data_IF_310365579030
#
_entry.id   IF_310365579030
#
_cell.length_a   1.000
_cell.length_b   1.000
_cell.length_c   1.000
_cell.angle_alpha   90.00
_cell.angle_beta   90.00
_cell.angle_gamma   90.00
#
_symmetry.space_group_name_H-M   'P 1'
#
loop_
_entity.id
_entity.type
_entity.pdbx_description
1 polymer ?
#
# COMPACT_ATOMS: atom_id res chain seq x y z
N UNK A 1 -9.22 22.65 -17.23
CA UNK A 1 -8.53 21.92 -16.80
C UNK A 1 -8.75 21.94 -15.33
N UNK A 2 -9.64 22.52 -14.72
CA UNK A 2 -10.39 22.30 -13.39
C UNK A 2 -11.30 21.04 -13.52
N UNK A 3 -12.41 20.80 -14.47
CA UNK A 3 -13.13 20.36 -14.39
C UNK A 3 -12.64 19.13 -14.87
N UNK A 4 -11.80 18.85 -15.71
CA UNK A 4 -10.78 16.90 -15.76
C UNK A 4 -10.01 16.60 -14.84
N UNK A 5 -9.52 17.78 -13.80
CA UNK A 5 -9.28 17.29 -12.14
C UNK A 5 -10.50 16.94 -11.62
N UNK A 6 -10.92 17.41 -11.16
CA UNK A 6 -12.19 16.71 -10.21
C UNK A 6 -12.91 15.72 -10.77
N UNK A 7 -13.34 15.71 -12.14
CA UNK A 7 -13.71 14.80 -12.65
C UNK A 7 -12.84 13.34 -12.49
N UNK A 8 -11.54 13.05 -12.50
CA UNK A 8 -10.39 12.50 -12.21
C UNK A 8 -10.47 12.23 -10.82
N UNK A 9 -10.69 13.32 -9.94
CA UNK A 9 -10.74 12.90 -8.83
C UNK A 9 -11.67 12.19 -7.95
N UNK A 10 -12.83 12.08 -8.75
CA UNK A 10 -14.28 11.69 -8.55
C UNK A 10 -14.42 10.47 -9.00
N UNK A 11 -14.15 9.97 -10.12
CA UNK A 11 -13.53 8.52 -10.61
C UNK A 11 -12.70 7.81 -9.89
N UNK A 12 -11.72 8.28 -9.58
CA UNK A 12 -10.32 7.63 -9.33
C UNK A 12 -9.74 7.38 -7.88
N UNK A 13 -10.06 8.26 -7.36
CA UNK A 13 -9.73 8.12 -5.81
C UNK A 13 -10.84 8.50 -4.78
N UNK A 14 -10.82 6.87 -4.42
CA UNK A 14 -11.59 7.20 -3.27
C UNK A 14 -11.27 7.74 -1.69
N UNK A 15 -11.65 8.63 -1.38
CA UNK A 15 -11.10 9.65 -0.60
C UNK A 15 -10.74 8.58 0.65
N UNK A 16 -11.91 7.81 1.95
CA UNK A 16 -11.69 6.79 2.75
C UNK A 16 -10.73 5.87 2.42
N UNK A 17 -10.75 5.37 1.03
CA UNK A 17 -9.45 4.23 1.48
C UNK A 17 -8.29 4.72 1.38
N UNK A 18 -7.60 5.76 0.23
CA UNK A 18 -6.40 6.39 0.31
C UNK A 18 -6.29 7.13 1.78
N UNK A 19 -7.34 7.82 2.61
CA UNK A 19 -6.81 7.86 4.21
C UNK A 19 -6.34 6.93 4.99
N UNK A 20 -7.27 6.13 4.99
CA UNK A 20 -6.77 5.00 5.66
C UNK A 20 -5.61 4.92 5.12
N UNK A 21 -5.00 4.19 3.85
CA UNK A 21 -3.93 3.56 3.45
C UNK A 21 -2.64 4.67 3.72
N UNK A 22 -3.02 6.07 3.55
CA UNK A 22 -2.04 7.05 4.32
C UNK A 22 -1.84 7.16 5.37
N UNK A 23 -2.94 7.06 6.42
CA UNK A 23 -2.56 6.55 8.01
C UNK A 23 -1.61 5.11 7.76
N UNK A 24 -2.06 4.19 7.56
CA UNK A 24 -1.46 2.48 7.51
C UNK A 24 0.31 2.76 7.45
N UNK A 25 0.03 3.13 5.77
CA UNK A 25 1.80 3.91 6.06
C UNK A 25 2.61 4.20 6.49
N UNK A 26 1.91 5.33 6.86
CA UNK A 26 2.76 6.50 8.13
C UNK A 26 2.78 5.82 9.46
N UNK A 27 1.79 4.59 9.77
CA UNK A 27 1.86 3.90 11.28
C UNK A 27 2.71 2.75 11.05
N UNK A 28 2.72 2.12 9.93
CA UNK A 28 4.27 1.12 9.32
C UNK A 28 5.76 1.71 9.26
N UNK A 29 5.68 3.10 8.93
CA UNK A 29 6.95 4.09 8.29
C UNK A 29 7.60 3.93 9.64
N UNK A 30 6.89 4.92 10.75
CA UNK A 30 7.36 5.49 11.74
C UNK A 30 6.48 5.21 12.81
N UNK A 31 5.77 4.12 13.02
CA UNK A 31 5.58 3.62 14.47
C UNK A 31 4.90 4.71 15.22
N UNK A 32 4.98 4.63 16.94
CA UNK A 32 4.37 5.22 17.52
C UNK A 32 5.53 6.47 18.25
N UNK A 33 6.48 6.70 17.36
CA UNK A 33 8.00 7.78 17.73
C UNK A 33 7.30 9.03 16.61
N UNK A 34 6.10 10.20 16.81
CA UNK A 34 6.20 11.08 16.16
C UNK A 34 5.38 12.35 17.22
N UNK A 35 6.17 13.36 16.62
CA UNK A 35 4.65 14.51 17.23
C UNK A 35 3.62 14.88 16.60
N UNK A 36 2.71 15.34 17.31
CA UNK A 36 1.47 15.30 16.19
C UNK A 36 1.84 16.49 14.93
N UNK A 37 3.15 17.40 15.23
CA UNK A 37 2.96 18.41 13.70
C UNK A 37 3.83 17.32 13.19
N UNK A 38 4.63 16.37 13.46
CA UNK A 38 5.41 15.40 12.33
C UNK A 38 4.16 14.32 11.63
N UNK A 39 3.21 13.77 12.46
CA UNK A 39 2.16 13.38 12.19
C UNK A 39 0.85 13.84 11.06
N UNK A 40 0.78 15.20 11.34
CA UNK A 40 0.13 15.79 9.81
C UNK A 40 0.92 16.06 8.89
N UNK A 41 2.02 16.30 8.84
CA UNK A 41 2.81 16.28 7.75
C UNK A 41 3.37 15.19 7.25
N UNK A 42 3.53 14.22 7.82
CA UNK A 42 3.81 12.90 7.10
C UNK A 42 2.14 12.13 6.54
N UNK A 43 1.07 12.46 7.00
CA UNK A 43 0.01 12.46 6.39
C UNK A 43 -0.43 12.84 5.61
N UNK A 44 -0.26 14.32 5.27
CA UNK A 44 -0.52 15.25 4.10
C UNK A 44 0.60 14.32 2.89
N UNK A 45 1.70 14.51 3.38
CA UNK A 45 2.60 14.16 2.33
C UNK A 45 2.62 12.46 1.66
N UNK A 46 1.82 11.87 2.57
CA UNK A 46 1.28 10.50 2.52
C UNK A 46 0.51 10.22 1.01
N UNK A 47 -0.50 11.50 1.66
CA UNK A 47 -1.78 11.69 1.14
C UNK A 47 -1.46 12.54 -0.53
N UNK A 48 -0.62 12.88 -1.00
CA UNK A 48 -0.28 14.04 -1.99
C UNK A 48 0.43 13.05 -2.89
N UNK A 49 1.61 12.29 -2.40
CA UNK A 49 2.61 10.79 -2.94
C UNK A 49 1.45 10.20 -3.67
N UNK A 50 0.54 9.18 -2.81
CA UNK A 50 -0.37 8.67 -2.97
C UNK A 50 -0.88 8.88 -4.25
N UNK A 51 -1.78 10.19 -4.10
CA UNK A 51 -2.30 10.73 -5.47
C UNK A 51 -2.06 11.29 -6.36
N UNK A 52 0.20 11.58 -6.61
CA UNK A 52 0.55 11.66 -7.52
C UNK A 52 0.95 10.28 -8.61
N UNK A 53 1.21 9.65 -7.49
CA UNK A 53 1.29 7.69 -8.25
C UNK A 53 0.08 7.03 -8.53
N UNK A 54 -0.95 7.30 -8.15
CA UNK A 54 -2.64 7.18 -8.88
C UNK A 54 -2.30 7.80 -9.84
N UNK A 55 -2.16 8.73 -10.04
CA UNK A 55 -2.38 9.75 -11.30
C UNK A 55 -1.49 9.44 -12.63
N UNK A 56 -0.77 8.96 -12.26
CA UNK A 56 0.89 8.37 -12.76
C UNK A 56 0.72 7.13 -13.38
N UNK A 57 -0.20 6.05 -12.84
CA UNK A 57 -0.50 4.62 -13.02
C UNK A 57 -1.88 4.83 -13.92
N UNK A 58 -2.69 5.51 -13.66
CA UNK A 58 -3.82 5.85 -14.50
C UNK A 58 -3.20 6.50 -16.15
N UNK A 59 -2.75 7.56 -15.62
CA UNK A 59 -2.21 7.98 -17.13
C UNK A 59 -1.15 7.13 -18.19
N UNK A 60 -0.26 6.63 -17.69
CA UNK A 60 0.38 5.18 -17.96
C UNK A 60 -0.66 3.85 -18.71
N UNK A 61 -1.56 4.11 -17.89
CA UNK A 61 -2.34 3.00 -18.03
C UNK A 61 -3.80 3.46 -19.14
N UNK A 62 -3.84 4.45 -19.94
CA UNK A 62 -4.79 4.96 -20.65
C UNK A 62 -5.01 4.19 -21.94
N UNK A 63 -3.98 3.63 -22.13
CA UNK A 63 -4.48 2.97 -23.37
C UNK A 63 -4.87 1.45 -23.28
N UNK A 64 -4.26 0.32 -22.05
CA UNK A 64 -5.08 -0.77 -21.85
C UNK A 64 -6.25 -0.82 -21.07
N UNK A 65 -6.83 0.74 -20.59
CA UNK A 65 -8.09 0.98 -20.06
C UNK A 65 -9.16 1.55 -21.01
N UNK A 66 -9.18 1.41 -22.38
CA UNK A 66 -10.15 2.13 -22.85
C UNK A 66 -10.78 1.26 -23.15
N UNK A 67 -12.66 1.83 -23.19
CA UNK A 67 -13.53 1.27 -23.06
C UNK A 67 -14.26 0.78 -21.83
N UNK A 68 -13.09 1.36 -20.64
CA UNK A 68 -14.11 0.94 -19.51
C UNK A 68 -14.68 2.05 -18.80
N UNK A 69 -15.60 1.92 -18.36
CA UNK A 69 -16.55 3.17 -17.67
C UNK A 69 -15.75 3.67 -16.72
N UNK A 70 -16.34 5.03 -16.45
CA UNK A 70 -15.48 6.07 -15.51
C UNK A 70 -13.80 6.38 -15.62
N UNK A 71 -13.55 6.53 -16.42
CA UNK A 71 -12.55 6.39 -16.95
C UNK A 71 -11.51 7.34 -17.67
N UNK A 72 -11.99 8.68 -16.99
CA UNK A 72 -11.96 10.21 -17.98
C UNK A 72 -10.29 9.99 -18.37
N UNK A 73 -9.39 9.30 -18.10
CA UNK A 73 -8.15 9.57 -18.24
C UNK A 73 -7.81 8.76 -19.63
N UNK A 74 -8.66 7.80 -20.21
CA UNK A 74 -8.44 7.17 -21.22
C UNK A 74 -8.83 8.14 -22.37
N UNK A 75 -9.49 9.75 -21.82
CA UNK A 75 -9.58 10.32 -23.14
C UNK A 75 -7.78 10.58 -23.30
N UNK A 76 -7.87 11.36 -25.20
CA UNK A 76 -6.95 11.68 -25.40
C UNK A 76 -6.66 13.39 -24.53
N UNK A 77 -7.21 14.09 -24.71
CA UNK A 77 -7.47 15.41 -24.02
C UNK A 77 -7.04 15.32 -22.89
N UNK A 78 -8.27 14.60 -21.85
CA UNK A 78 -8.02 14.17 -20.76
C UNK A 78 -6.44 14.08 -20.56
N UNK A 79 -6.28 12.85 -20.73
CA UNK A 79 -4.69 12.12 -20.37
C UNK A 79 -3.63 13.42 -20.73
N UNK A 80 -3.72 14.10 -21.55
CA UNK A 80 -2.90 15.21 -21.66
C UNK A 80 -2.72 16.02 -20.91
N UNK A 81 -4.16 16.55 -20.80
CA UNK A 81 -3.69 17.70 -19.04
C UNK A 81 -3.71 16.81 -18.03
N UNK A 82 -4.03 15.72 -17.77
CA UNK A 82 -3.28 15.03 -16.55
C UNK A 82 -1.85 14.76 -16.37
N UNK A 83 -1.49 14.73 -17.82
CA UNK A 83 -0.07 14.29 -18.18
C UNK A 83 0.81 15.34 -17.42
N UNK A 84 0.48 16.51 -18.19
CA UNK A 84 0.62 18.12 -17.57
C UNK A 84 1.06 19.05 -16.20
N UNK A 85 0.44 18.02 -15.58
CA UNK A 85 0.34 17.41 -14.38
C UNK A 85 1.39 17.16 -13.32
N UNK A 86 1.66 15.71 -14.07
CA UNK A 86 2.40 14.74 -13.16
C UNK A 86 4.20 16.03 -13.07
N UNK A 87 4.37 16.30 -14.02
CA UNK A 87 5.91 17.05 -13.76
C UNK A 87 5.39 17.85 -12.93
N UNK A 88 5.08 18.85 -12.99
CA UNK A 88 5.07 20.05 -12.01
C UNK A 88 4.90 19.76 -10.51
N UNK A 89 3.82 18.53 -10.53
CA UNK A 89 3.28 18.14 -8.87
C UNK A 89 4.92 16.90 -8.64
N UNK A 90 5.62 16.27 -9.35
CA UNK A 90 6.25 15.53 -8.97
C UNK A 90 7.75 16.63 -8.61
N UNK A 91 7.72 17.69 -9.19
CA UNK A 91 9.05 18.46 -8.58
C UNK A 91 8.30 19.64 -7.54
N UNK A 92 7.34 19.83 -6.90
CA UNK A 92 6.53 20.44 -6.05
C UNK A 92 7.20 19.06 -4.49
N UNK A 93 7.00 17.87 -4.79
CA UNK A 93 6.80 16.94 -3.92
C UNK A 93 8.46 16.73 -4.25
N UNK A 94 9.44 16.74 -4.97
CA UNK A 94 10.72 16.81 -4.15
C UNK A 94 11.29 18.03 -3.63
N UNK A 95 10.61 19.22 -4.22
CA UNK A 95 11.19 20.54 -3.31
C UNK A 95 10.96 20.45 -1.94
N UNK A 96 9.26 20.26 -1.73
CA UNK A 96 8.99 20.13 -0.47
C UNK A 96 9.47 18.95 0.40
N UNK A 97 9.85 17.81 0.08
CA UNK A 97 10.97 16.95 0.53
C UNK A 97 12.57 17.12 0.91
N UNK A 98 13.06 17.61 -0.57
CA UNK A 98 14.26 18.18 -0.38
C UNK A 98 14.46 19.45 1.07
N UNK A 99 13.64 20.06 1.00
CA UNK A 99 13.50 21.10 2.26
C UNK A 99 13.38 20.46 3.99
N UNK A 100 13.18 19.19 3.71
CA UNK A 100 13.30 18.48 5.02
C UNK A 100 14.32 17.13 5.22
N UNK A 101 14.24 16.65 4.26
CA UNK A 101 15.24 16.03 4.05
C UNK A 101 15.86 15.30 2.49
N UNK A 102 17.24 15.78 2.09
CA UNK A 102 17.62 15.90 0.67
C UNK A 102 18.01 14.16 0.79
N UNK A 103 17.92 13.22 1.24
CA UNK A 103 18.32 12.09 1.03
C UNK A 103 16.56 11.27 0.65
N UNK A 104 15.86 11.56 1.89
CA UNK A 104 14.65 11.36 1.62
C UNK A 104 13.93 11.83 0.05
N UNK A 105 14.14 12.80 -0.45
CA UNK A 105 14.16 13.32 -2.10
C UNK A 105 14.76 12.86 -3.44
N UNK A 106 15.83 12.53 -2.73
CA UNK A 106 16.95 11.59 -3.59
C UNK A 106 16.40 10.49 -4.20
N UNK A 107 16.09 9.91 -2.93
CA UNK A 107 15.40 8.31 -2.87
C UNK A 107 13.98 8.33 -3.96
N UNK A 108 13.16 9.49 -3.75
CA UNK A 108 12.09 9.72 -4.23
C UNK A 108 12.32 10.34 -5.53
N UNK A 109 12.77 10.64 -5.90
CA UNK A 109 13.22 11.74 -7.04
C UNK A 109 14.30 10.06 -8.13
N UNK A 110 14.67 9.51 -7.38
CA UNK A 110 15.28 8.05 -7.97
C UNK A 110 14.42 7.35 -8.22
N UNK A 111 13.35 6.93 -7.30
CA UNK A 111 12.25 5.91 -8.16
C UNK A 111 11.43 6.28 -8.71
N UNK A 112 11.03 8.10 -9.07
CA UNK A 112 10.21 8.15 -10.16
C UNK A 112 10.82 8.30 -11.25
N UNK A 113 12.33 8.51 -11.19
CA UNK A 113 12.62 8.22 -12.62
C UNK A 113 13.11 6.78 -12.99
N UNK A 114 13.41 6.01 -11.95
CA UNK A 114 13.45 4.67 -12.22
C UNK A 114 11.77 3.53 -12.86
N UNK A 115 10.77 4.06 -11.62
CA UNK A 115 9.36 4.08 -12.44
C UNK A 115 9.04 4.27 -13.94
N UNK A 116 9.67 5.69 -14.09
CA UNK A 116 9.41 6.24 -15.64
C UNK A 116 9.78 5.08 -17.01
N UNK A 117 11.30 4.43 -16.32
CA UNK A 117 12.26 3.61 -16.90
C UNK A 117 11.56 2.50 -16.86
N UNK A 118 11.17 1.92 -16.00
CA UNK A 118 10.18 0.59 -15.76
C UNK A 118 9.15 0.59 -16.62
N UNK A 119 8.43 1.38 -16.46
CA UNK A 119 7.09 1.66 -17.22
C UNK A 119 7.34 2.16 -18.92
N UNK A 120 8.13 2.39 -19.12
CA UNK A 120 8.69 2.63 -20.57
C UNK A 120 9.00 1.22 -21.23
N UNK A 121 9.82 0.34 -20.48
CA UNK A 121 10.90 -0.76 -21.15
C UNK A 121 9.45 -2.06 -20.29
N UNK A 122 8.49 -2.25 -19.50
CA UNK A 122 7.92 -3.46 -18.71
C UNK A 122 6.71 -3.72 -19.24
N UNK A 123 5.89 -2.14 -19.35
CA UNK A 123 4.26 -2.24 -19.31
C UNK A 123 3.77 -3.44 -20.34
N UNK A 124 4.28 -3.15 -21.10
CA UNK A 124 3.86 -4.14 -22.44
C UNK A 124 3.38 -5.47 -21.81
N UNK A 125 4.40 -6.18 -20.78
CA UNK A 125 4.07 -7.31 -20.32
C UNK A 125 3.38 -6.93 -19.23
N UNK A 126 2.10 -7.81 -19.35
CA UNK A 126 0.62 -7.70 -18.23
C UNK A 126 1.13 -8.14 -16.93
N UNK A 127 2.49 -8.82 -16.83
CA UNK A 127 2.57 -9.20 -15.28
C UNK A 127 3.00 -8.38 -14.91
N UNK A 128 4.16 -7.31 -15.21
CA UNK A 128 5.00 -5.93 -14.67
C UNK A 128 3.41 -4.89 -14.73
N UNK A 129 2.74 -4.61 -15.74
CA UNK A 129 2.00 -4.17 -15.62
C UNK A 129 1.19 -3.72 -14.32
N UNK A 130 1.23 -4.97 -13.76
CA UNK A 130 -0.01 -5.49 -12.48
C UNK A 130 1.45 -5.12 -11.19
N UNK A 131 2.57 -5.11 -11.24
CA UNK A 131 3.93 -5.50 -10.32
C UNK A 131 4.20 -3.93 -10.21
N UNK A 132 4.71 -3.09 -11.39
CA UNK A 132 5.15 -2.03 -11.00
C UNK A 132 4.33 -1.09 -10.44
N UNK A 133 3.05 -0.80 -10.33
CA UNK A 133 2.20 0.14 -9.18
C UNK A 133 2.53 -0.09 -7.91
N UNK A 134 2.90 -1.53 -7.56
CA UNK A 134 2.97 -1.93 -6.46
C UNK A 134 4.27 -1.35 -5.86
N UNK A 135 5.45 -1.17 -6.50
CA UNK A 135 6.55 -0.66 -5.96
C UNK A 135 6.76 0.39 -5.09
N UNK A 136 5.84 1.54 -5.25
CA UNK A 136 5.70 2.87 -5.16
C UNK A 136 5.43 2.25 -3.06
N UNK A 137 4.74 1.12 -2.89
CA UNK A 137 4.40 1.60 -1.56
C UNK A 137 5.56 1.88 -0.45
N UNK A 138 6.08 0.37 -1.01
CA UNK A 138 7.50 0.23 -0.09
C UNK A 138 8.89 1.50 0.13
N UNK A 139 8.84 2.45 -1.39
CA UNK A 139 9.24 3.56 -1.07
C UNK A 139 9.03 4.45 -0.42
N UNK A 140 7.70 4.79 -0.62
CA UNK A 140 7.18 5.52 -0.14
C UNK A 140 7.35 5.37 1.29
N UNK A 141 7.09 4.15 2.09
CA UNK A 141 7.47 3.94 3.22
C UNK A 141 8.60 4.71 4.07
N UNK A 142 9.76 4.07 3.35
CA UNK A 142 11.24 4.70 3.45
C UNK A 142 11.64 5.94 3.13
N UNK A 143 10.60 6.70 2.40
CA UNK A 143 10.68 7.95 2.37
C UNK A 143 10.21 8.35 3.47
N UNK A 144 9.15 8.41 4.21
CA UNK A 144 8.28 8.58 4.91
C UNK A 144 9.21 8.52 6.94
N UNK A 145 9.81 7.43 6.30
CA UNK A 145 10.58 6.88 7.31
C UNK A 145 11.90 7.65 7.80
N UNK A 146 12.51 8.40 6.81
CA UNK A 146 13.61 9.36 6.32
C UNK A 146 13.28 10.94 6.58
N UNK A 147 11.74 10.77 6.36
CA UNK A 147 11.35 12.38 7.00
C UNK A 147 11.08 12.29 8.32
N UNK A 148 11.24 11.48 8.90
CA UNK A 148 11.00 11.78 10.91
C UNK A 148 11.89 11.05 11.35
N UNK A 149 13.19 10.33 11.00
CA UNK A 149 14.09 9.68 11.51
C UNK A 149 15.42 10.01 10.91
N UNK A 150 16.59 10.24 11.26
CA UNK A 150 17.90 10.91 10.85
C UNK A 150 18.00 9.72 10.22
N UNK A 151 19.00 10.28 8.91
CA UNK A 151 19.53 9.57 7.43
C UNK A 151 20.40 8.59 7.65
N UNK A 152 21.06 8.52 8.96
CA UNK A 152 21.73 7.83 9.89
C UNK A 152 21.12 6.45 10.16
N UNK A 153 20.05 5.84 10.05
CA UNK A 153 19.32 4.90 10.64
C UNK A 153 18.38 3.98 9.85
N UNK A 154 18.74 4.09 8.24
CA UNK A 154 17.98 3.21 7.19
C UNK A 154 19.23 2.22 7.56
N UNK A 155 18.72 0.95 8.10
CA UNK A 155 18.92 -0.06 8.45
C UNK A 155 18.65 -1.28 7.52
N UNK A 156 19.27 -2.41 7.31
CA UNK A 156 19.04 -3.37 6.56
C UNK A 156 17.78 -3.55 6.64
N UNK A 157 17.61 -4.31 8.50
CA UNK A 157 16.29 -4.41 8.57
C UNK A 157 15.22 -3.52 8.33
N UNK A 158 15.09 -2.69 8.71
CA UNK A 158 14.23 -1.24 8.18
C UNK A 158 13.77 -1.14 6.80
N UNK A 159 14.68 -1.79 5.43
CA UNK A 159 14.97 -1.51 4.52
C UNK A 159 14.21 -3.24 4.10
N UNK A 160 14.43 -4.57 4.29
CA UNK A 160 13.53 -5.58 5.20
C UNK A 160 12.27 -5.40 4.87
N UNK A 161 11.53 -4.92 6.29
CA UNK A 161 10.54 -4.64 6.81
C UNK A 161 9.61 -3.63 5.74
N UNK A 162 10.15 -2.84 4.83
CA UNK A 162 9.41 -2.19 4.24
C UNK A 162 9.41 -2.75 2.92
N UNK A 163 9.87 -4.11 2.28
CA UNK A 163 9.97 -4.81 1.14
C UNK A 163 8.49 -5.82 1.82
N UNK A 164 8.54 -5.84 3.10
CA UNK A 164 6.79 -6.41 3.51
C UNK A 164 6.15 -5.38 2.86
N UNK A 165 5.69 -4.43 2.26
CA UNK A 165 4.85 -3.77 2.04
C UNK A 165 4.50 -4.48 0.43
N UNK A 166 5.40 -5.41 -0.46
CA UNK A 166 5.05 -5.54 -1.97
C UNK A 166 4.20 -7.14 -1.93
N UNK A 167 4.05 -7.88 -0.91
CA UNK A 167 2.99 -8.90 -0.27
C UNK A 167 1.81 -8.40 0.13
N UNK A 168 2.01 -7.84 0.92
CA UNK A 168 0.61 -7.19 1.25
C UNK A 168 -0.58 -6.60 0.31
N UNK A 169 0.21 -5.52 -0.40
CA UNK A 169 -0.15 -4.95 -1.73
C UNK A 169 -0.31 -5.83 -2.87
N UNK A 170 0.24 -6.98 -2.65
CA UNK A 170 -0.14 -8.06 -3.79
C UNK A 170 -1.26 -8.83 -3.62
N UNK A 171 -1.56 -8.64 -1.67
CA UNK A 171 -2.70 -9.66 -0.96
C UNK A 171 -4.18 -8.94 -1.79
N UNK A 172 -4.08 -7.78 -1.43
CA UNK A 172 -5.17 -6.43 -2.12
C UNK A 172 -5.68 -6.60 -3.63
N UNK A 173 -4.81 -6.80 -4.24
CA UNK A 173 -4.54 -6.37 -5.96
C UNK A 173 -5.77 -8.28 -5.84
N UNK A 174 -5.15 -9.67 -5.66
CA UNK A 174 -5.49 -10.50 -5.35
C UNK A 174 -7.13 -10.75 -4.95
N UNK A 175 -7.38 -9.61 -3.99
CA UNK A 175 -9.01 -9.61 -3.53
C UNK A 175 -9.54 -8.76 -4.25
N UNK A 176 -8.99 -7.46 -4.90
CA UNK A 176 -9.79 -6.59 -5.57
C UNK A 176 -9.77 -6.82 -7.35
N UNK A 177 -9.26 -7.70 -7.54
CA UNK A 177 -9.31 -8.38 -8.44
C UNK A 177 -9.29 -9.83 -9.61
N UNK A 178 -10.01 -10.25 -9.47
CA UNK A 178 -10.10 -11.80 -10.17
C UNK A 178 -9.48 -12.20 -10.88
N UNK A 179 -9.13 -11.08 -12.28
CA UNK A 179 -7.87 -11.77 -13.10
C UNK A 179 -6.46 -11.64 -12.47
N UNK A 180 -6.12 -10.89 -11.38
CA UNK A 180 -4.76 -10.92 -11.21
C UNK A 180 -3.89 -11.82 -11.27
N UNK A 181 -2.53 -11.56 -11.62
CA UNK A 181 -1.69 -12.77 -12.26
C UNK A 181 -1.64 -14.01 -11.48
N UNK A 182 -1.17 -13.35 -10.15
CA UNK A 182 -1.17 -14.13 -8.85
C UNK A 182 -2.58 -14.63 -8.24
N UNK A 183 -2.83 -16.21 -8.75
CA UNK A 183 -4.10 -16.96 -8.41
C UNK A 183 -4.34 -16.70 -7.05
N UNK A 184 -5.98 -16.63 -6.53
CA UNK A 184 -6.61 -16.42 -5.58
C UNK A 184 -6.30 -17.57 -4.40
N UNK A 185 -5.76 -18.72 -4.95
CA UNK A 185 -5.64 -19.94 -3.87
C UNK A 185 -3.89 -19.70 -3.39
N UNK A 186 -3.50 -19.20 -3.74
CA UNK A 186 -1.94 -18.28 -3.42
C UNK A 186 -2.30 -17.51 -1.91
N UNK A 187 -3.78 -16.50 -2.00
CA UNK A 187 -3.99 -15.77 -1.09
C UNK A 187 -3.48 -15.90 0.28
N UNK A 188 -3.75 -16.84 0.72
CA UNK A 188 -3.49 -17.63 1.75
C UNK A 188 -1.73 -17.46 2.23
N UNK A 189 -0.82 -18.38 1.07
CA UNK A 189 0.47 -18.14 1.72
C UNK A 189 0.81 -16.38 1.03
N UNK A 190 0.52 -15.79 0.54
CA UNK A 190 1.21 -14.71 0.55
C UNK A 190 0.77 -13.41 1.71
N UNK A 191 -0.99 -14.05 2.50
CA UNK A 191 -1.01 -13.22 3.96
C UNK A 191 0.12 -14.19 5.06
N UNK A 192 0.32 -15.06 4.77
CA UNK A 192 1.64 -15.86 5.71
C UNK A 192 2.79 -15.02 5.56
N UNK A 193 3.58 -14.90 4.53
CA UNK A 193 4.51 -14.52 3.88
C UNK A 193 4.52 -12.73 4.39
N UNK A 194 3.52 -11.87 4.31
CA UNK A 194 3.46 -10.45 4.71
C UNK A 194 3.54 -10.66 6.69
N UNK A 195 2.38 -11.72 7.00
CA UNK A 195 3.01 -11.36 8.30
C UNK A 195 4.07 -11.86 9.16
N UNK A 196 4.90 -13.00 8.65
CA UNK A 196 6.60 -13.24 8.54
C UNK A 196 7.01 -12.22 8.31
N UNK A 197 6.80 -11.14 7.38
CA UNK A 197 7.76 -10.41 6.85
C UNK A 197 7.55 -9.11 7.90
N UNK A 198 6.01 -8.83 8.10
CA UNK A 198 6.21 -7.78 9.56
C UNK A 198 6.67 -8.00 11.00
N UNK A 199 6.67 -9.49 10.75
CA UNK A 199 7.33 -9.99 12.24
C UNK A 199 8.72 -9.81 11.91
N UNK A 200 9.69 -9.77 10.89
CA UNK A 200 11.07 -9.99 10.97
C UNK A 200 11.29 -8.51 10.85
N UNK A 201 10.49 -7.61 11.58
CA UNK A 201 10.72 -6.37 11.86
C UNK A 201 11.24 -6.41 13.30
N UNK A 202 10.87 -7.18 14.08
CA UNK A 202 10.59 -7.96 15.43
C UNK A 202 12.29 -8.88 15.30
N UNK A 203 12.78 -8.74 16.51
CA UNK A 203 14.05 -9.26 16.47
C UNK A 203 14.00 -10.83 16.54
N UNK A 204 15.16 -11.71 16.52
CA UNK A 204 14.48 -12.98 16.09
C UNK A 204 14.53 -13.53 17.34
N UNK A 205 15.06 -13.40 18.73
CA UNK A 205 14.66 -14.01 19.93
C UNK A 205 13.30 -13.89 20.06
N UNK A 206 12.84 -12.29 20.10
CA UNK A 206 11.07 -12.43 20.14
C UNK A 206 10.23 -12.93 18.96
N UNK A 207 10.65 -13.16 17.76
CA UNK A 207 10.69 -14.06 16.79
C UNK A 207 10.23 -15.50 17.17
N UNK A 208 11.32 -15.62 17.77
CA UNK A 208 10.94 -16.98 18.69
C UNK A 208 10.24 -17.19 19.84
N UNK A 209 10.37 -16.46 20.63
CA UNK A 209 9.29 -16.01 21.69
C UNK A 209 7.72 -15.82 20.97
N UNK A 210 7.32 -15.66 20.03
CA UNK A 210 5.96 -14.94 19.40
C UNK A 210 5.85 -16.38 18.93
N UNK A 211 6.55 -17.35 18.50
CA UNK A 211 6.12 -18.48 17.57
C UNK A 211 5.73 -19.66 18.95
N UNK A 212 6.72 -19.34 20.11
CA UNK A 212 6.67 -20.39 21.05
C UNK A 212 5.34 -20.07 22.16
N UNK A 213 4.87 -18.51 22.43
CA UNK A 213 3.86 -18.30 22.81
C UNK A 213 2.17 -18.27 22.30
N UNK A 214 2.89 -18.23 21.33
CA UNK A 214 1.39 -18.47 20.20
C UNK A 214 1.32 -19.81 20.39
N UNK A 215 1.95 -21.19 20.36
CA UNK A 215 1.86 -22.24 20.75
C UNK A 215 1.87 -22.93 21.79
N UNK A 216 2.00 -21.77 22.96
CA UNK A 216 1.28 -22.00 24.76
C UNK A 216 0.32 -21.54 24.92
N UNK A 217 -0.65 -20.89 24.05
CA UNK A 217 -2.20 -20.88 24.04
C UNK A 217 -2.60 -19.97 24.95
N UNK A 218 -1.39 -18.98 25.83
CA UNK A 218 -1.47 -17.92 27.01
C UNK A 218 -2.74 -16.51 25.88
N UNK A 219 -3.48 -16.14 26.62
CA UNK A 219 -4.53 -14.99 26.58
C UNK A 219 -3.51 -13.93 26.43
N UNK A 220 -3.11 -13.53 25.79
CA UNK A 220 -1.98 -12.23 25.79
C UNK A 220 -2.48 -11.58 24.47
N UNK A 221 -2.04 -10.18 24.28
CA UNK A 221 -2.24 -9.58 23.06
C UNK A 221 -1.80 -10.30 21.74
N UNK A 222 -0.66 -11.33 21.80
CA UNK A 222 -0.28 -11.80 20.61
C UNK A 222 -1.53 -12.94 20.31
N UNK A 223 -2.00 -13.37 21.19
CA UNK A 223 -3.16 -14.84 21.13
C UNK A 223 -4.59 -14.11 20.24
N UNK A 224 -4.50 -12.41 20.39
CA UNK A 224 -5.57 -11.52 19.71
C UNK A 224 -4.94 -11.33 18.46
N UNK A 225 -3.56 -11.20 18.19
CA UNK A 225 -3.27 -10.90 16.76
C UNK A 225 -3.62 -12.54 15.78
N UNK A 226 -2.81 -13.45 16.65
CA UNK A 226 -3.24 -14.60 15.89
C UNK A 226 -4.70 -15.52 15.65
N UNK A 227 -5.75 -15.00 16.60
CA UNK A 227 -6.97 -15.17 16.55
C UNK A 227 -7.62 -13.81 15.98
N UNK A 228 -7.18 -12.87 15.36
CA UNK A 228 -7.68 -11.54 14.33
C UNK A 228 -7.15 -11.81 13.14
N UNK A 229 -6.09 -13.21 12.87
CA UNK A 229 -5.53 -13.41 11.63
C UNK A 229 -6.19 -14.62 11.28
N UNK A 230 -6.63 -15.63 11.96
CA UNK A 230 -7.35 -16.51 11.50
C UNK A 230 -8.29 -16.23 11.64
N UNK A 231 -9.27 -15.45 11.78
CA UNK A 231 -10.59 -14.51 11.79
C UNK A 231 -10.46 -13.79 10.80
N UNK A 232 -9.35 -13.25 9.97
CA UNK A 232 -9.48 -12.45 8.86
C UNK A 232 -9.05 -13.66 7.74
N UNK A 233 -8.24 -14.51 7.66
CA UNK A 233 -8.34 -16.11 7.02
C UNK A 233 -9.86 -16.52 6.61
N UNK A 234 -10.28 -16.83 8.09
CA UNK A 234 -11.39 -17.29 7.98
C UNK A 234 -12.54 -16.35 7.20
N UNK A 235 -12.58 -14.89 7.73
CA UNK A 235 -13.99 -14.25 7.12
C UNK A 235 -13.30 -14.22 5.60
N UNK A 236 -12.05 -14.01 5.49
CA UNK A 236 -11.50 -14.38 3.80
C UNK A 236 -11.91 -15.68 3.40
N UNK A 237 -11.77 -16.29 3.92
CA UNK A 237 -12.25 -17.95 3.47
C UNK A 237 -13.41 -17.89 3.09
N UNK A 238 -14.06 -17.93 3.92
CA UNK A 238 -16.00 -17.18 3.83
C UNK A 238 -16.56 -16.81 2.91
N UNK A 239 -15.54 -15.36 2.83
CA UNK A 239 -16.59 -14.44 2.07
C UNK A 239 -15.94 -15.34 0.46
N UNK A 240 -15.10 -16.11 0.27
CA UNK A 240 -14.50 -16.33 -0.92
C UNK A 240 -15.36 -18.01 -0.90
N UNK A 241 -15.99 -18.38 -0.53
CA UNK A 241 -16.90 -19.43 -0.24
C UNK A 241 -18.53 -18.97 -0.47
N UNK A 242 -18.56 -17.84 -0.05
CA UNK A 242 -19.94 -17.31 -0.66
C UNK A 242 -19.77 -16.55 -1.86
N UNK A 243 -18.30 -15.70 -2.40
CA UNK A 243 -18.37 -15.53 -3.86
C UNK A 243 -18.04 -16.42 -4.65
N UNK A 244 -17.78 -17.85 -4.45
CA UNK A 244 -17.71 -18.95 -5.27
C UNK A 244 -19.23 -19.46 -5.35
N UNK A 245 -20.11 -19.60 -4.49
CA UNK A 245 -21.20 -19.66 -4.66
C UNK A 245 -22.54 -18.46 -5.17
N UNK A 246 -21.88 -17.29 -5.35
CA UNK A 246 -22.10 -15.95 -5.74
C UNK A 246 -22.29 -15.69 -7.06
N UNK A 247 -21.86 -16.90 -8.07
CA UNK A 247 -21.65 -16.98 -9.56
C UNK A 247 -22.96 -16.67 -10.39
N UNK A 248 -24.43 -17.15 -9.88
CA UNK A 248 -25.72 -16.56 -9.54
C UNK A 248 -25.92 -15.11 -9.75
N UNK A 249 -25.07 -13.90 -9.58
CA UNK A 249 -25.64 -12.67 -10.10
C UNK A 249 -24.61 -11.38 -9.54
N UNK A 250 -24.73 -10.56 -10.69
CA UNK A 250 -23.59 -9.92 -10.79
C UNK A 250 -23.34 -8.38 -9.90
N UNK A 251 -23.78 -8.43 -8.90
CA UNK A 251 -23.15 -7.20 -8.13
C UNK A 251 -21.90 -7.27 -7.16
N UNK A 252 -21.20 -7.18 -7.88
CA UNK A 252 -19.61 -7.80 -7.49
C UNK A 252 -18.68 -6.05 -7.02
N UNK A 253 -19.14 -5.29 -6.51
CA UNK A 253 -18.77 -3.55 -6.33
C UNK A 253 -18.41 -3.69 -4.98
N UNK A 254 -19.18 -4.50 -4.09
CA UNK A 254 -19.00 -3.62 -2.59
C UNK A 254 -18.54 -4.63 -1.46
N UNK A 255 -18.36 -6.13 -2.07
CA UNK A 255 -17.45 -6.93 -1.33
C UNK A 255 -16.50 -6.82 -1.40
N UNK A 256 -15.53 -6.48 -2.24
CA UNK A 256 -13.87 -6.60 -2.31
C UNK A 256 -13.49 -5.53 -1.82
N UNK A 257 -14.26 -4.04 -2.03
CA UNK A 257 -14.01 -2.96 -1.07
C UNK A 257 -13.81 -3.48 0.50
N UNK A 258 -14.92 -3.88 0.65
CA UNK A 258 -15.01 -4.51 2.09
C UNK A 258 -14.19 -5.47 2.55
N UNK A 259 -13.42 -6.22 1.96
CA UNK A 259 -12.17 -7.56 2.13
C UNK A 259 -10.87 -6.44 2.17
N UNK A 260 -10.75 -5.17 1.65
CA UNK A 260 -9.64 -4.51 1.19
C UNK A 260 -9.74 -3.91 2.40
N UNK A 261 -10.97 -3.29 3.33
CA UNK A 261 -10.71 -2.32 4.70
C UNK A 261 -10.75 -3.25 5.55
N UNK A 262 -10.99 -4.72 5.46
CA UNK A 262 -10.31 -5.48 6.78
C UNK A 262 -9.17 -5.71 6.84
N UNK A 263 -8.77 -6.44 5.69
CA UNK A 263 -6.97 -6.39 5.01
C UNK A 263 -5.99 -5.59 5.91
N UNK A 264 -6.73 -4.03 5.60
CA UNK A 264 -5.91 -2.74 5.89
C UNK A 264 -6.09 -2.54 7.68
N UNK A 265 -7.35 -2.81 8.26
CA UNK A 265 -7.66 -2.77 9.47
C UNK A 265 -6.84 -3.62 10.14
N UNK A 266 -6.77 -5.15 9.63
CA UNK A 266 -5.96 -5.85 10.11
C UNK A 266 -4.78 -5.96 10.60
N UNK A 267 -3.53 -5.32 9.41
CA UNK A 267 -2.46 -4.82 9.39
C UNK A 267 -1.91 -3.72 9.96
N UNK A 268 -3.25 -2.56 10.14
CA UNK A 268 -2.58 -1.57 11.23
C UNK A 268 -2.96 -2.05 12.90
N UNK A 269 -3.98 -3.13 12.89
CA UNK A 269 -4.17 -3.56 14.10
C UNK A 269 -2.62 -4.32 14.45
N UNK A 270 -1.94 -5.06 13.65
CA UNK A 270 -0.66 -5.90 13.48
C UNK A 270 -0.02 -5.18 13.80
N UNK A 271 0.38 -3.96 13.49
CA UNK A 271 1.49 -2.82 13.90
C UNK A 271 1.23 -2.31 15.22
N UNK A 272 -0.01 -1.66 15.69
CA UNK A 272 -0.26 -1.70 16.63
C UNK A 272 0.01 -2.10 17.91
N UNK A 273 -0.30 -3.89 17.91
CA UNK A 273 0.00 -4.63 18.83
C UNK A 273 1.73 -4.46 19.27
N UNK A 274 2.10 -4.78 18.06
CA UNK A 274 3.64 -5.21 17.97
C UNK A 274 4.27 -4.11 18.47
N UNK A 275 3.58 -2.27 18.48
CA UNK A 275 4.46 -1.19 19.39
C UNK A 275 3.67 -1.46 20.47
N UNK A 276 2.72 -1.92 20.84
CA UNK A 276 2.36 -1.92 22.56
C UNK A 276 3.00 -2.98 23.17
N UNK A 277 3.64 -4.11 22.59
CA UNK A 277 4.46 -4.71 23.03
C UNK A 277 6.20 -5.07 23.65
N UNK A 278 6.40 -3.69 22.82
CA UNK A 278 7.72 -2.64 23.21
C UNK A 278 7.54 -1.79 23.86
N UNK A 279 6.49 -1.10 24.28
CA UNK A 279 6.14 -0.16 25.33
C UNK A 279 6.51 -0.24 27.15
N UNK A 280 6.64 -1.81 27.29
CA UNK A 280 5.91 -2.37 28.58
C UNK A 280 7.75 -2.34 28.91
#
# INVERSE_FOLDING_TARGET
MFSTITTYIRQRFNPALYTMLAAFLMLYANGVEWTLRGAVVSFAFALATLFWFRMFDDVASGAVDQGKPDRIYTEADARRRLSMLLVPFAVILLVATAVVDTQAAAILGAYIIVQIIAYRMLFEREVWRRVLPLLKYPVLATTLYMLVHDAGMLTLSSALSFAALLPIFIAFEIVDDESFVVKWWLLPFVLVVAHALMLTSVSPPELINYVMFAASGASSPVAIVLLVFVATCAILALGVLDGIRAKAHPTTDRRFVFAQYALLLYFIGLRLLVFLDHAV
#
